data_IF_629714773209
#
_entry.id   IF_629714773209
#
_cell.length_a   1.000
_cell.length_b   1.000
_cell.length_c   1.000
_cell.angle_alpha   90.00
_cell.angle_beta   90.00
_cell.angle_gamma   90.00
#
_symmetry.space_group_name_H-M   'P 1'
#
loop_
_entity.id
_entity.type
_entity.pdbx_description
1 polymer ?
#
# COMPACT_ATOMS: atom_id res chain seq x y z
N UNK A 1 -3.46 32.33 6.52
CA UNK A 1 -3.78 30.97 7.56
C UNK A 1 -4.26 30.00 6.78
N UNK A 2 -2.86 29.35 6.58
CA UNK A 2 -3.08 28.20 5.14
C UNK A 2 -3.41 27.03 5.99
N UNK A 3 -4.39 26.65 4.96
CA UNK A 3 -5.50 25.14 5.53
C UNK A 3 -4.46 24.09 5.55
N UNK A 4 -3.95 23.69 6.62
CA UNK A 4 -3.55 22.71 7.52
C UNK A 4 -4.29 21.34 6.67
N UNK A 5 -3.95 20.37 5.63
CA UNK A 5 -3.96 19.09 5.13
C UNK A 5 -4.50 17.69 6.11
N UNK A 6 -4.37 18.21 7.13
CA UNK A 6 -4.57 17.13 8.30
C UNK A 6 -5.70 16.71 8.35
N UNK A 7 -7.33 17.94 8.03
CA UNK A 7 -8.05 17.16 8.57
C UNK A 7 -9.04 17.35 7.00
N UNK A 8 -8.68 17.08 5.84
CA UNK A 8 -9.45 17.56 4.73
C UNK A 8 -9.84 15.96 4.68
N UNK A 9 -9.32 14.86 5.08
CA UNK A 9 -9.94 13.71 4.86
C UNK A 9 -11.33 12.88 5.56
N UNK A 10 -12.07 13.47 5.98
CA UNK A 10 -12.80 13.11 7.40
C UNK A 10 -14.28 13.52 6.20
N UNK A 11 -14.06 13.54 4.87
CA UNK A 11 -15.80 14.06 4.34
C UNK A 11 -15.32 12.22 2.98
N UNK A 12 -16.39 12.05 2.43
CA UNK A 12 -16.10 11.27 1.39
C UNK A 12 -15.91 12.35 -0.22
N UNK A 13 -14.82 12.24 -0.84
CA UNK A 13 -14.73 12.54 -1.43
C UNK A 13 -15.15 12.00 -3.03
N UNK A 14 -16.08 12.86 -3.61
CA UNK A 14 -16.35 12.50 -4.91
C UNK A 14 -15.48 11.72 -5.84
N UNK A 15 -14.75 10.42 -6.27
CA UNK A 15 -13.77 9.44 -7.16
C UNK A 15 -14.11 10.68 -8.32
N UNK A 16 -13.12 11.33 -9.20
CA UNK A 16 -13.76 11.57 -10.73
C UNK A 16 -14.36 10.46 -11.20
N UNK A 17 -15.04 10.11 -11.51
CA UNK A 17 -15.85 9.24 -12.30
C UNK A 17 -14.82 8.43 -12.91
N UNK A 18 -14.01 7.17 -12.82
CA UNK A 18 -13.43 6.55 -13.61
C UNK A 18 -13.70 6.53 -15.09
N UNK A 19 -12.79 6.63 -16.34
CA UNK A 19 -13.17 6.29 -17.50
C UNK A 19 -14.12 4.89 -17.34
N UNK A 20 -14.55 4.88 -18.73
CA UNK A 20 -16.18 4.06 -18.60
C UNK A 20 -15.59 2.65 -18.72
N UNK A 21 -14.46 2.66 -18.67
CA UNK A 21 -13.54 1.18 -18.38
C UNK A 21 -13.50 0.59 -17.09
N UNK A 22 -13.93 1.04 -16.01
CA UNK A 22 -13.59 1.06 -14.60
C UNK A 22 -14.62 0.84 -13.76
N UNK A 23 -15.27 0.31 -12.92
CA UNK A 23 -16.25 0.55 -12.37
C UNK A 23 -15.60 0.61 -10.70
N UNK A 24 -16.60 1.20 -9.68
CA UNK A 24 -15.77 1.46 -8.10
C UNK A 24 -17.29 1.67 -7.62
N UNK A 25 -16.98 0.94 -6.56
CA UNK A 25 -17.59 0.50 -5.16
C UNK A 25 -17.17 0.70 -4.12
N UNK A 26 -17.88 1.33 -2.98
CA UNK A 26 -17.23 1.45 -1.75
C UNK A 26 -17.87 0.33 -0.99
N UNK A 27 -16.51 -0.41 -0.06
CA UNK A 27 -17.03 -1.79 0.72
C UNK A 27 -17.24 -1.28 2.31
N UNK A 28 -16.47 -0.30 2.85
CA UNK A 28 -16.62 0.24 4.11
C UNK A 28 -15.75 1.79 4.27
N UNK A 29 -16.19 2.61 5.18
CA UNK A 29 -15.19 3.23 4.97
C UNK A 29 -13.63 3.97 5.26
N UNK A 30 -12.89 3.80 3.85
CA UNK A 30 -11.98 4.34 3.45
C UNK A 30 -11.35 3.08 3.04
N UNK A 31 -12.07 1.67 2.71
CA UNK A 31 -11.81 0.97 1.81
C UNK A 31 -12.74 1.06 0.26
N UNK A 32 -12.25 1.20 -1.03
CA UNK A 32 -12.71 1.30 -1.83
C UNK A 32 -12.33 0.11 -3.38
N UNK A 33 -13.55 -0.45 -3.74
CA UNK A 33 -13.19 -1.87 -4.96
C UNK A 33 -13.34 -0.71 -6.19
N UNK A 34 -12.06 -0.96 -6.92
CA UNK A 34 -11.88 -0.77 -8.34
C UNK A 34 -11.93 -2.15 -9.37
N UNK A 35 -12.98 -2.17 -10.34
CA UNK A 35 -12.92 -3.32 -11.13
C UNK A 35 -12.65 -2.68 -12.53
N UNK A 36 -11.62 -3.73 -13.57
CA UNK A 36 -11.46 -3.29 -14.60
C UNK A 36 -12.67 -4.15 -15.55
N UNK A 37 -13.80 -3.10 -16.07
CA UNK A 37 -14.58 -3.51 -16.89
C UNK A 37 -14.20 -4.16 -17.95
N UNK A 38 -14.72 -5.78 -18.47
CA UNK A 38 -14.31 -5.89 -20.05
C UNK A 38 -14.56 -5.31 -21.14
N UNK A 39 -13.44 -5.35 -22.08
CA UNK A 39 -14.05 -4.13 -23.50
C UNK A 39 -15.60 -4.75 -23.61
N UNK A 40 -16.93 -3.48 -23.73
CA UNK A 40 -17.32 -3.56 -24.20
C UNK A 40 -17.19 -4.01 -25.85
N UNK A 41 -17.63 -5.30 -25.94
CA UNK A 41 -17.68 -5.91 -27.56
C UNK A 41 -18.78 -5.63 -28.16
N UNK A 42 -18.75 -4.26 -28.79
CA UNK A 42 -19.79 -4.22 -29.77
C UNK A 42 -20.37 -4.97 -30.69
N UNK A 43 -21.85 -5.19 -30.82
CA UNK A 43 -22.45 -6.25 -30.93
C UNK A 43 -22.58 -6.29 -32.66
N UNK A 44 -21.21 -6.95 -32.72
CA UNK A 44 -21.18 -7.69 -34.65
C UNK A 44 -22.44 -8.64 -34.39
N UNK A 45 -23.03 -8.12 -35.75
CA UNK A 45 -23.81 -9.34 -36.31
C UNK A 45 -23.88 -10.49 -36.07
N UNK A 46 -24.25 -11.21 -35.91
CA UNK A 46 -24.80 -12.54 -35.61
C UNK A 46 -24.53 -13.32 -36.80
N UNK A 47 -23.19 -13.96 -36.94
CA UNK A 47 -23.37 -14.88 -38.15
C UNK A 47 -21.53 -15.32 -37.45
N UNK A 48 -21.84 -16.81 -37.25
CA UNK A 48 -20.69 -17.71 -37.35
C UNK A 48 -20.52 -18.83 -35.81
N UNK A 49 -21.05 -19.62 -35.40
CA UNK A 49 -20.44 -20.83 -33.63
C UNK A 49 -18.71 -20.76 -34.47
N UNK A 50 -18.17 -20.11 -33.37
CA UNK A 50 -16.97 -20.27 -33.53
C UNK A 50 -16.35 -19.80 -32.04
N UNK A 51 -15.97 -21.25 -31.40
CA UNK A 51 -15.06 -21.45 -30.12
C UNK A 51 -15.10 -19.76 -29.25
N UNK A 52 -15.87 -20.53 -28.05
CA UNK A 52 -15.97 -19.35 -26.92
C UNK A 52 -14.81 -19.63 -25.85
N UNK A 53 -13.93 -18.74 -26.25
CA UNK A 53 -13.03 -18.23 -25.41
C UNK A 53 -13.44 -18.10 -23.76
N UNK A 54 -13.33 -18.61 -23.05
CA UNK A 54 -13.84 -18.33 -21.42
C UNK A 54 -12.77 -17.17 -21.14
N UNK A 55 -13.37 -15.76 -21.40
CA UNK A 55 -13.13 -14.44 -20.20
C UNK A 55 -12.61 -15.22 -19.34
N UNK A 56 -11.58 -14.65 -18.20
CA UNK A 56 -11.05 -15.47 -17.04
C UNK A 56 -11.79 -14.94 -16.42
N UNK A 57 -12.85 -15.09 -15.20
CA UNK A 57 -13.71 -15.06 -14.59
C UNK A 57 -13.13 -14.17 -13.76
N UNK A 58 -13.85 -13.00 -12.85
CA UNK A 58 -13.47 -12.22 -12.07
C UNK A 58 -12.83 -12.99 -10.80
N UNK A 59 -12.79 -14.21 -10.21
CA UNK A 59 -12.57 -14.60 -9.35
C UNK A 59 -11.40 -15.24 -9.62
N UNK A 60 -10.31 -15.18 -10.59
CA UNK A 60 -8.86 -15.72 -11.51
C UNK A 60 -8.30 -14.10 -11.34
N UNK A 61 -8.84 -13.17 -11.74
CA UNK A 61 -7.94 -11.76 -11.76
C UNK A 61 -7.19 -11.49 -10.51
N UNK A 62 -5.63 -11.01 -10.64
CA UNK A 62 -5.09 -10.55 -9.48
C UNK A 62 -5.84 -9.23 -9.00
N UNK A 63 -5.27 -9.39 -7.21
CA UNK A 63 -5.41 -7.97 -6.95
C UNK A 63 -4.97 -7.02 -6.01
N UNK A 64 -4.37 -5.86 -6.76
CA UNK A 64 -3.46 -4.73 -6.33
C UNK A 64 -4.38 -4.32 -4.52
N UNK A 65 -3.57 -5.06 -3.78
CA UNK A 65 -4.00 -4.42 -2.57
C UNK A 65 -2.97 -2.81 -2.48
N UNK A 66 -3.98 -1.91 -2.84
CA UNK A 66 -3.50 -0.18 -2.42
C UNK A 66 -3.44 0.33 -1.55
N UNK A 67 -2.56 0.51 -0.44
CA UNK A 67 -2.81 1.05 0.98
C UNK A 67 -1.65 2.27 0.71
N UNK A 68 -2.36 3.48 0.62
CA UNK A 68 -2.45 4.85 0.34
C UNK A 68 -1.47 5.73 1.46
N UNK A 69 -1.32 7.00 0.95
CA UNK A 69 -0.22 8.19 1.73
C UNK A 69 -1.27 8.84 2.02
N UNK A 70 -1.10 9.56 3.28
CA UNK A 70 -2.25 10.18 4.46
C UNK A 70 -2.52 10.95 3.41
N UNK A 71 -3.81 11.47 3.33
CA UNK A 71 -4.41 12.69 3.25
C UNK A 71 -4.60 12.27 1.50
N UNK A 72 -4.42 11.24 0.79
CA UNK A 72 -4.03 11.18 -0.43
C UNK A 72 -5.46 11.20 -1.26
N UNK A 73 -5.46 12.37 -1.99
CA UNK A 73 -6.12 12.79 -3.12
C UNK A 73 -6.76 11.92 -3.93
N UNK A 74 -8.12 11.68 -4.22
CA UNK A 74 -8.00 9.90 -5.19
C UNK A 74 -7.79 10.41 -6.45
N UNK A 75 -8.11 11.40 -6.94
CA UNK A 75 -7.71 11.58 -8.45
C UNK A 75 -5.62 11.38 -8.71
N UNK A 76 -5.11 11.62 -6.86
CA UNK A 76 -4.27 11.80 -7.15
C UNK A 76 -3.26 10.21 -7.06
N UNK A 77 -4.01 9.12 -5.94
CA UNK A 77 -3.63 7.45 -5.84
C UNK A 77 -4.03 7.05 -7.25
N UNK A 78 -5.35 7.71 -8.09
CA UNK A 78 -5.40 6.58 -9.13
C UNK A 78 -4.88 6.60 -10.40
N UNK A 79 -3.36 7.87 -10.12
CA UNK A 79 -2.31 7.94 -11.13
C UNK A 79 -1.40 6.62 -11.04
N UNK A 80 -1.44 6.51 -9.71
CA UNK A 80 -0.49 5.30 -9.44
C UNK A 80 -0.86 3.77 -9.76
N UNK A 81 -2.23 4.06 -9.28
CA UNK A 81 -3.18 2.12 -9.36
C UNK A 81 -3.20 2.37 -11.18
N UNK A 82 -3.74 3.27 -11.53
CA UNK A 82 -4.44 3.28 -13.27
C UNK A 82 -3.86 2.30 -13.66
N UNK A 83 -2.41 2.31 -13.30
CA UNK A 83 -1.44 1.26 -14.43
C UNK A 83 -1.29 0.09 -14.31
N UNK A 84 -1.99 -0.78 -13.09
CA UNK A 84 -2.62 -1.76 -12.82
C UNK A 84 -3.86 -2.25 -13.06
N UNK A 85 -5.11 -1.20 -13.33
CA UNK A 85 -6.12 -1.60 -13.68
C UNK A 85 -6.20 -2.23 -15.16
N UNK A 86 -5.16 -1.38 -15.80
CA UNK A 86 -5.18 -1.49 -17.45
C UNK A 86 -4.20 -2.71 -17.69
N UNK A 87 -3.57 -3.05 -16.88
CA UNK A 87 -2.76 -4.68 -16.90
C UNK A 87 -4.04 -5.93 -16.08
N UNK A 88 -5.31 -5.70 -15.83
CA UNK A 88 -6.10 -6.42 -15.91
C UNK A 88 -6.10 -6.95 -14.53
N UNK A 89 -5.69 -6.12 -13.13
CA UNK A 89 -5.57 -6.02 -11.96
C UNK A 89 -6.96 -5.56 -11.68
N UNK A 90 -7.81 -6.01 -10.70
CA UNK A 90 -8.66 -5.23 -9.61
C UNK A 90 -7.97 -4.48 -8.54
N UNK A 91 -8.40 -4.00 -8.09
CA UNK A 91 -8.16 -2.36 -7.04
C UNK A 91 -8.60 -2.82 -5.89
N UNK A 92 -8.00 -2.68 -5.02
CA UNK A 92 -8.54 -2.57 -3.49
C UNK A 92 -7.87 -1.53 -2.85
N UNK A 93 -8.60 -0.25 -2.90
CA UNK A 93 -7.73 1.30 -2.01
C UNK A 93 -8.27 1.02 -1.03
N UNK A 94 -7.22 1.25 0.21
CA UNK A 94 -7.10 1.29 1.33
C UNK A 94 -6.78 2.44 1.92
N UNK A 95 -7.39 3.53 2.30
CA UNK A 95 -6.94 4.54 2.84
C UNK A 95 -7.27 4.86 4.71
N UNK A 96 -5.97 5.38 5.03
CA UNK A 96 -5.46 5.26 6.18
C UNK A 96 -5.94 6.44 6.86
N UNK A 97 -6.09 6.74 7.87
CA UNK A 97 -6.50 7.59 8.72
C UNK A 97 -5.29 8.20 9.69
N UNK A 98 -5.05 9.14 10.13
CA UNK A 98 -4.52 9.71 11.02
C UNK A 98 -4.49 9.49 12.77
N UNK A 99 -5.70 9.11 12.92
CA UNK A 99 -6.43 8.28 14.18
C UNK A 99 -5.74 7.15 13.79
N UNK A 100 -5.54 6.19 13.10
CA UNK A 100 -4.99 4.84 12.85
C UNK A 100 -3.92 4.65 13.65
N UNK A 101 -2.98 5.80 13.09
CA UNK A 101 -1.62 5.72 13.79
C UNK A 101 -1.68 6.44 15.39
N UNK A 102 -2.47 7.69 15.19
CA UNK A 102 -2.35 8.37 16.71
C UNK A 102 -2.46 7.06 17.61
N UNK A 103 -3.71 6.27 17.53
CA UNK A 103 -3.99 5.27 18.30
C UNK A 103 -4.15 3.67 17.90
N UNK A 104 -3.08 3.23 17.96
CA UNK A 104 -2.66 1.84 17.53
C UNK A 104 -3.53 0.82 17.63
N UNK A 105 -4.56 0.85 18.71
CA UNK A 105 -5.21 -0.20 18.96
C UNK A 105 -6.49 0.22 17.61
N UNK A 106 -6.77 1.39 17.20
CA UNK A 106 -7.61 1.50 15.92
C UNK A 106 -7.09 1.19 14.69
N UNK A 107 -5.49 1.51 14.64
CA UNK A 107 -5.16 1.49 13.30
C UNK A 107 -5.26 -0.38 13.40
N UNK A 108 -4.50 -1.46 14.41
CA UNK A 108 -4.70 -2.76 14.60
C UNK A 108 -6.12 -3.08 13.88
N UNK A 109 -7.55 -2.74 14.94
CA UNK A 109 -8.54 -2.96 14.45
C UNK A 109 -9.04 -2.86 13.12
N UNK A 110 -8.61 -1.63 12.09
CA UNK A 110 -8.77 -1.29 10.99
C UNK A 110 -7.78 -2.38 9.80
N UNK A 111 -6.17 -2.50 10.71
CA UNK A 111 -5.66 -3.57 10.02
C UNK A 111 -6.66 -5.44 9.87
N UNK A 112 -7.38 -5.74 11.02
CA UNK A 112 -8.30 -6.92 11.01
C UNK A 112 -9.86 -6.75 9.85
N UNK A 113 -10.10 -5.10 9.93
CA UNK A 113 -11.41 -5.07 9.14
C UNK A 113 -10.32 -5.52 7.26
N UNK A 114 -9.59 -4.89 7.30
CA UNK A 114 -9.07 -5.07 5.32
C UNK A 114 -8.60 -6.68 5.48
N UNK A 115 -7.79 -7.14 6.42
CA UNK A 115 -7.75 -8.65 6.47
C UNK A 115 -9.14 -9.59 6.24
N UNK A 116 -10.20 -9.03 7.10
CA UNK A 116 -11.69 -9.95 6.58
C UNK A 116 -12.09 -9.44 5.39
N UNK A 117 -11.94 -8.58 4.48
CA UNK A 117 -12.14 -8.29 3.37
C UNK A 117 -11.42 -8.86 2.53
N UNK A 118 -9.98 -9.31 2.88
CA UNK A 118 -9.25 -9.82 1.45
C UNK A 118 -9.24 -11.28 1.81
N UNK A 119 -10.05 -11.49 2.89
CA UNK A 119 -10.37 -13.36 2.98
C UNK A 119 -11.81 -13.38 2.48
N UNK A 120 -12.57 -12.56 2.03
CA UNK A 120 -14.06 -12.52 2.13
C UNK A 120 -14.37 -13.24 0.87
N UNK A 121 -15.20 -13.70 0.44
CA UNK A 121 -15.81 -14.59 -1.19
C UNK A 121 -15.07 -14.17 -2.33
N UNK A 122 -15.08 -12.67 -2.53
CA UNK A 122 -14.94 -12.00 -3.58
C UNK A 122 -13.38 -12.02 -3.80
N UNK A 123 -12.34 -11.74 -2.78
CA UNK A 123 -11.21 -11.79 -3.19
C UNK A 123 -10.12 -12.98 -2.32
N UNK A 124 -11.15 -13.87 -1.90
CA UNK A 124 -10.24 -15.27 -1.41
C UNK A 124 -9.73 -16.06 -2.80
N UNK A 125 -8.70 -16.29 -2.31
CA UNK A 125 -8.18 -17.61 -3.46
C UNK A 125 -7.04 -16.75 -4.55
N UNK A 126 -7.39 -15.26 -4.80
CA UNK A 126 -7.11 -14.58 -5.48
C UNK A 126 -5.37 -14.36 -5.75
N UNK A 127 -4.08 -14.05 -6.37
CA UNK A 127 -3.44 -13.16 -6.83
C UNK A 127 -3.40 -12.10 -5.81
N UNK A 128 -2.58 -11.97 -4.90
CA UNK A 128 -2.24 -10.53 -4.18
C UNK A 128 -1.18 -9.64 -4.54
N UNK A 129 -0.90 -8.43 -4.90
CA UNK A 129 -0.25 -7.47 -4.91
C UNK A 129 -0.17 -6.91 -3.75
N UNK A 130 0.61 -5.78 -3.21
CA UNK A 130 0.74 -5.24 -2.08
C UNK A 130 1.25 -3.87 -2.50
N UNK A 131 1.15 -2.88 -2.55
CA UNK A 131 1.57 -1.20 -2.75
C UNK A 131 1.15 -0.82 -1.74
N UNK A 132 2.08 -0.36 -0.56
CA UNK A 132 2.46 0.70 0.77
C UNK A 132 3.01 1.88 0.09
N UNK A 133 2.41 2.78 0.01
CA UNK A 133 2.85 4.16 0.42
C UNK A 133 2.77 4.93 1.71
N UNK A 134 3.77 5.58 2.49
CA UNK A 134 3.83 5.95 3.34
C UNK A 134 3.04 5.33 5.00
N UNK A 135 2.16 6.02 5.31
CA UNK A 135 1.01 5.48 6.64
C UNK A 135 0.74 4.10 5.93
N UNK A 136 0.77 3.92 4.72
CA UNK A 136 0.10 2.79 4.11
C UNK A 136 0.30 1.19 4.27
N UNK A 137 2.18 1.69 4.77
CA UNK A 137 3.10 1.12 5.50
C UNK A 137 2.94 0.15 6.33
N UNK A 138 2.34 1.12 7.59
CA UNK A 138 1.49 1.48 8.93
C UNK A 138 0.73 -0.09 9.08
N UNK A 139 -0.57 0.64 8.33
CA UNK A 139 -1.27 0.13 7.79
C UNK A 139 -1.49 -1.43 7.79
N UNK A 140 -0.57 -1.80 6.77
CA UNK A 140 -0.08 -3.12 6.41
C UNK A 140 0.36 -3.69 7.01
N UNK A 141 1.52 -3.08 8.09
CA UNK A 141 2.47 -3.90 8.92
C UNK A 141 0.81 -4.44 10.38
N UNK A 142 -0.23 -3.59 10.22
CA UNK A 142 -1.16 -3.84 11.26
C UNK A 142 -2.25 -5.13 10.53
N UNK A 143 -2.25 -5.34 9.39
CA UNK A 143 -2.91 -6.50 8.46
C UNK A 143 -1.25 -7.93 9.21
N UNK A 144 -0.43 -7.63 9.04
CA UNK A 144 0.91 -8.73 9.05
C UNK A 144 0.65 -8.52 10.51
N UNK A 145 0.28 -7.67 11.69
CA UNK A 145 0.43 -8.64 12.96
C UNK A 145 -1.31 -9.42 12.93
N UNK A 146 -1.95 -9.07 12.61
CA UNK A 146 -3.30 -10.28 12.78
C UNK A 146 -2.98 -11.72 11.96
N UNK A 147 -2.03 -11.70 11.06
CA UNK A 147 -1.55 -12.92 10.34
C UNK A 147 -0.01 -13.69 11.00
N UNK A 148 0.68 -12.77 11.89
CA UNK A 148 1.66 -13.39 12.34
C UNK A 148 0.76 -13.97 13.98
N UNK A 149 0.10 -12.94 14.56
CA UNK A 149 -0.55 -13.16 15.56
C UNK A 149 -1.42 -15.04 15.68
N UNK A 150 -2.12 -15.19 14.52
CA UNK A 150 -2.96 -16.33 14.54
C UNK A 150 -2.60 -17.27 13.28
N UNK A 151 -1.18 -17.74 13.57
CA UNK A 151 -0.61 -18.52 12.59
C UNK A 151 -1.06 -19.99 12.33
N UNK A 152 -0.94 -20.27 10.76
CA UNK A 152 -2.27 -21.38 10.75
C UNK A 152 -3.46 -21.01 10.32
N UNK A 153 -4.07 -19.74 10.78
CA UNK A 153 -5.42 -19.25 10.14
C UNK A 153 -5.83 -18.46 9.04
N UNK A 154 -4.81 -17.63 9.05
CA UNK A 154 -4.27 -16.60 7.87
C UNK A 154 -3.12 -17.02 7.04
N UNK A 155 -2.19 -18.13 7.13
CA UNK A 155 -1.46 -18.28 6.22
C UNK A 155 -1.46 -18.21 4.95
N UNK A 156 -3.00 -18.88 4.68
CA UNK A 156 -3.67 -18.50 3.08
C UNK A 156 -3.36 -17.23 2.27
N UNK A 157 -3.39 -16.18 3.11
CA UNK A 157 -3.05 -14.60 2.79
C UNK A 157 -1.82 -14.45 2.34
N UNK A 158 -0.72 -14.71 3.47
CA UNK A 158 0.28 -14.79 2.83
C UNK A 158 1.18 -15.18 1.56
N UNK A 159 0.46 -16.88 1.50
CA UNK A 159 0.87 -17.23 0.64
C UNK A 159 0.31 -17.31 -1.18
N UNK A 160 -0.49 -15.99 -0.86
CA UNK A 160 -1.24 -15.29 -2.00
C UNK A 160 -0.49 -14.33 -2.46
N UNK A 161 0.54 -13.66 -1.43
CA UNK A 161 1.07 -12.50 -2.29
C UNK A 161 2.19 -12.82 -3.26
N UNK A 162 1.64 -12.44 -4.11
CA UNK A 162 3.24 -12.48 -4.85
C UNK A 162 4.24 -11.53 -5.43
N UNK A 163 3.69 -10.10 -4.98
CA UNK A 163 4.45 -9.75 -4.80
C UNK A 163 4.45 -8.31 -4.45
N UNK A 164 5.53 -7.49 -3.37
CA UNK A 164 4.61 -6.27 -2.36
C UNK A 164 5.73 -4.62 -3.02
N UNK A 165 5.23 -3.74 -2.85
CA UNK A 165 5.98 -2.63 -3.27
C UNK A 165 5.92 -1.87 -2.16
N UNK A 166 6.83 -1.19 -1.73
CA UNK A 166 6.73 0.04 -0.65
C UNK A 166 7.54 1.28 -1.28
N UNK A 167 6.64 2.26 -1.19
CA UNK A 167 6.78 3.65 -1.43
C UNK A 167 7.18 4.52 -0.76
N UNK A 168 8.27 5.50 -0.51
CA UNK A 168 8.01 6.39 0.82
C UNK A 168 7.99 5.45 2.40
N UNK A 169 8.15 4.48 2.51
CA UNK A 169 7.88 3.56 3.37
C UNK A 169 8.54 4.48 4.90
N UNK A 170 7.55 5.14 5.78
CA UNK A 170 8.00 5.41 7.01
C UNK A 170 9.25 4.50 7.77
N UNK A 171 10.12 4.61 8.06
CA UNK A 171 10.85 3.68 8.41
C UNK A 171 11.88 4.22 10.20
N UNK A 172 12.36 3.77 11.13
CA UNK A 172 13.43 4.11 11.74
C UNK A 172 12.85 4.49 13.57
N UNK A 173 13.23 5.02 14.17
CA UNK A 173 13.18 5.61 15.66
C UNK A 173 11.83 5.86 15.88
N UNK A 174 10.97 5.98 16.66
CA UNK A 174 9.87 6.97 16.67
C UNK A 174 10.10 8.22 16.74
N UNK A 175 11.32 8.36 17.47
CA UNK A 175 12.09 9.99 17.49
C UNK A 175 11.90 10.56 16.18
N UNK A 176 12.84 9.75 15.24
CA UNK A 176 13.20 9.73 14.33
C UNK A 176 12.02 10.12 13.14
N UNK A 177 10.63 9.04 13.77
CA UNK A 177 9.42 9.77 13.12
C UNK A 177 8.85 10.94 13.48
N UNK A 178 9.27 11.79 14.88
CA UNK A 178 8.47 12.42 15.40
C UNK A 178 8.99 13.32 15.00
N UNK A 179 10.75 13.25 14.95
CA UNK A 179 11.52 14.41 14.46
C UNK A 179 11.26 14.86 12.76
N UNK A 180 11.12 14.08 12.06
CA UNK A 180 10.38 13.60 10.43
C UNK A 180 9.04 14.52 10.06
N UNK A 181 7.94 14.09 11.23
CA UNK A 181 6.74 15.12 11.55
C UNK A 181 6.78 16.15 11.66
N UNK A 182 7.73 16.89 12.51
CA UNK A 182 7.66 17.94 12.68
C UNK A 182 8.45 19.14 11.61
N UNK A 183 9.53 18.44 10.85
CA UNK A 183 10.03 18.82 9.87
C UNK A 183 8.85 19.13 8.73
N UNK A 184 7.92 18.20 8.55
CA UNK A 184 7.49 18.09 7.70
C UNK A 184 5.93 18.86 7.15
N UNK A 185 5.06 18.79 8.69
CA UNK A 185 4.13 19.19 9.36
C UNK A 185 4.52 20.61 9.61
N UNK A 186 5.36 20.96 10.43
CA UNK A 186 5.79 22.53 10.68
C UNK A 186 7.13 22.47 11.33
N UNK A 187 7.44 23.25 10.06
CA UNK A 187 9.17 23.39 10.52
C UNK A 187 10.09 24.17 11.44
N UNK A 188 9.00 25.43 11.69
CA UNK A 188 9.55 26.38 12.25
C UNK A 188 9.10 25.60 13.72
N UNK A 189 8.25 24.72 14.40
CA UNK A 189 7.55 24.17 15.17
C UNK A 189 8.69 22.83 15.59
N UNK A 190 9.34 22.43 14.32
CA UNK A 190 9.43 21.04 14.76
C UNK A 190 10.32 20.58 16.17
N UNK A 191 11.23 21.34 16.74
CA UNK A 191 11.45 21.04 18.52
C UNK A 191 9.46 20.67 19.21
N UNK A 192 8.84 21.77 19.03
CA UNK A 192 7.75 21.42 19.84
C UNK A 192 6.84 20.22 19.47
N UNK A 193 6.82 20.07 17.66
CA UNK A 193 5.97 18.62 17.57
C UNK A 193 7.13 17.15 18.15
N UNK A 194 7.95 17.71 18.09
CA UNK A 194 9.21 16.64 18.63
C UNK A 194 8.72 15.84 20.02
N UNK A 195 8.80 17.44 20.82
CA UNK A 195 8.73 17.07 21.99
C UNK A 195 7.43 16.39 22.48
N UNK A 196 5.90 17.37 22.29
CA UNK A 196 5.01 16.73 21.70
C UNK A 196 4.56 15.15 21.72
N UNK A 197 5.04 14.80 20.60
CA UNK A 197 4.92 13.74 20.61
C UNK A 197 5.65 12.37 21.42
N UNK A 198 7.00 13.01 21.16
CA UNK A 198 8.10 11.89 22.38
C UNK A 198 7.12 12.13 23.89
N UNK A 199 6.68 13.06 24.31
CA UNK A 199 6.12 13.05 25.51
C UNK A 199 4.57 12.30 26.06
N UNK A 200 3.31 12.20 24.35
CA UNK A 200 2.58 11.78 24.24
C UNK A 200 3.05 10.26 24.11
N UNK A 201 4.04 9.55 23.63
CA UNK A 201 4.95 8.05 23.41
C UNK A 201 5.12 7.96 24.50
N UNK A 202 5.44 8.56 25.73
CA UNK A 202 6.05 8.23 27.11
C UNK A 202 4.71 8.16 28.14
N UNK A 203 3.75 9.12 28.02
CA UNK A 203 2.68 9.00 28.86
C UNK A 203 1.88 7.53 28.22
N UNK A 204 1.43 7.24 26.96
CA UNK A 204 0.65 6.19 26.65
C UNK A 204 1.87 5.22 26.14
N UNK A 205 2.82 4.85 26.62
CA UNK A 205 3.57 4.08 26.25
C UNK A 205 3.10 2.62 25.85
N UNK A 206 3.00 1.98 27.02
CA UNK A 206 2.08 0.55 25.93
C UNK A 206 1.12 0.47 25.40
N UNK A 207 0.37 1.79 25.18
CA UNK A 207 -1.08 1.84 24.23
C UNK A 207 -0.10 2.51 22.83
N UNK A 208 0.92 3.08 22.78
CA UNK A 208 1.58 3.52 21.61
C UNK A 208 3.07 2.97 21.33
N UNK A 209 3.95 3.28 21.97
CA UNK A 209 5.28 3.34 21.65
C UNK A 209 5.89 1.47 21.73
N UNK A 210 4.80 0.92 22.52
CA UNK A 210 5.30 -0.80 22.63
C UNK A 210 4.45 -1.07 21.50
N UNK A 211 3.73 -1.11 21.33
CA UNK A 211 2.88 -1.11 19.73
C UNK A 211 3.54 -0.98 18.81
N UNK A 212 4.35 0.21 18.29
CA UNK A 212 4.79 0.56 17.77
C UNK A 212 6.00 -0.66 17.46
N UNK A 213 6.46 -0.64 18.13
CA UNK A 213 7.89 -1.23 18.24
C UNK A 213 7.69 -2.68 18.37
N UNK A 214 6.56 -3.45 18.24
CA UNK A 214 6.06 -5.00 17.99
C UNK A 214 5.81 -4.80 16.76
N UNK A 215 5.00 -3.62 16.04
CA UNK A 215 4.74 -3.43 14.85
C UNK A 215 5.71 -3.81 13.97
N UNK A 216 7.00 -3.08 14.40
CA UNK A 216 8.00 -3.00 13.59
C UNK A 216 8.88 -4.35 13.38
N UNK A 217 8.95 -4.76 14.83
CA UNK A 217 9.88 -6.42 14.31
C UNK A 217 8.63 -7.06 13.46
N UNK A 218 7.21 -7.30 13.60
CA UNK A 218 6.29 -8.25 12.60
C UNK A 218 7.02 -7.71 11.05
N UNK A 219 6.97 -6.41 10.99
CA UNK A 219 7.49 -6.14 9.95
C UNK A 219 9.16 -6.23 9.35
N UNK A 220 10.02 -6.69 10.55
CA UNK A 220 11.41 -7.28 10.02
C UNK A 220 11.18 -8.82 9.85
N UNK A 221 10.30 -9.12 10.81
CA UNK A 221 9.90 -10.82 10.62
C UNK A 221 8.42 -11.07 9.44
N UNK A 222 8.71 -10.27 9.11
CA UNK A 222 7.59 -10.61 7.81
C UNK A 222 6.91 -12.19 7.66
N UNK A 223 5.48 -12.66 7.27
CA UNK A 223 5.36 -13.81 7.10
C UNK A 223 5.52 -13.57 5.65
N UNK A 224 5.66 -12.78 4.99
CA UNK A 224 5.47 -12.42 3.39
C UNK A 224 6.94 -12.74 3.04
N UNK A 225 6.94 -13.52 2.04
CA UNK A 225 8.52 -14.17 1.64
C UNK A 225 8.44 -13.65 -0.18
N UNK A 226 7.28 -13.45 -0.86
CA UNK A 226 7.60 -13.04 -1.97
C UNK A 226 8.37 -11.61 -2.20
N UNK A 227 8.68 -11.85 -3.54
CA UNK A 227 9.61 -10.51 -4.32
C UNK A 227 8.69 -9.19 -3.81
N UNK A 228 10.08 -8.24 -3.57
CA UNK A 228 9.57 -7.25 -2.36
C UNK A 228 10.50 -5.95 -3.25
N UNK A 229 10.03 -4.75 -3.48
CA UNK A 229 10.32 -3.43 -4.58
C UNK A 229 10.46 -2.46 -3.63
N UNK A 230 11.34 -1.63 -2.95
CA UNK A 230 11.72 -0.68 -2.12
C UNK A 230 12.08 1.05 -2.90
N UNK A 231 11.36 1.78 -2.82
CA UNK A 231 11.63 3.16 -3.62
C UNK A 231 11.59 3.96 -2.43
N UNK A 232 12.64 4.86 -2.20
CA UNK A 232 12.84 5.68 -1.11
C UNK A 232 13.92 6.57 -1.38
N UNK A 233 14.19 7.85 -0.59
CA UNK A 233 15.15 8.59 -0.92
C UNK A 233 16.17 9.26 0.67
N UNK A 234 17.68 9.61 0.27
CA UNK A 234 18.35 9.86 1.12
C UNK A 234 17.69 11.38 1.86
N UNK A 235 17.52 11.99 1.21
CA UNK A 235 16.96 13.32 1.81
C UNK A 235 15.33 13.09 2.57
N UNK A 236 14.20 12.21 2.24
CA UNK A 236 13.25 12.00 3.00
C UNK A 236 13.24 11.62 4.28
N UNK A 237 12.67 12.99 5.25
CA UNK A 237 13.20 13.34 6.33
C UNK A 237 11.63 12.43 7.39
N UNK A 238 10.97 11.86 6.65
CA UNK A 238 10.53 10.28 7.50
C UNK A 238 11.36 8.92 7.21
N UNK A 239 11.98 8.94 6.60
CA UNK A 239 12.77 7.78 6.38
C UNK A 239 14.06 7.70 6.81
N UNK A 240 14.52 6.90 8.14
CA UNK A 240 15.65 6.62 8.25
C UNK A 240 16.19 5.22 7.28
N UNK A 241 17.13 5.70 6.18
CA UNK A 241 17.43 4.86 4.96
C UNK A 241 18.25 4.37 5.12
N UNK A 242 19.00 4.26 6.57
CA UNK A 242 19.99 3.39 7.11
C UNK A 242 19.13 2.05 8.07
N UNK A 243 18.14 2.83 8.32
CA UNK A 243 17.11 1.59 9.64
C UNK A 243 16.34 0.53 8.04
N UNK A 244 16.14 1.27 7.46
CA UNK A 244 15.25 0.25 5.74
C UNK A 244 16.06 -0.40 5.61
N UNK A 245 17.38 0.25 5.03
CA UNK A 245 19.00 -0.70 4.16
C UNK A 245 19.12 -2.34 4.87
N UNK A 246 19.06 -1.98 6.39
CA UNK A 246 19.40 -3.09 7.51
C UNK A 246 17.87 -3.96 7.51
N UNK A 247 16.57 -3.52 7.23
CA UNK A 247 15.14 -4.58 7.34
C UNK A 247 15.61 -5.60 5.77
N UNK A 248 15.65 -4.39 4.48
CA UNK A 248 16.11 -4.56 3.16
C UNK A 248 16.81 -5.60 3.28
N UNK A 249 18.12 -6.22 4.08
CA UNK A 249 19.25 -6.53 4.09
C UNK A 249 18.90 -8.36 5.00
N UNK A 250 18.46 -7.71 6.04
CA UNK A 250 17.35 -8.85 6.74
C UNK A 250 16.69 -9.80 5.99
N UNK A 251 15.53 -9.07 5.14
CA UNK A 251 15.09 -9.31 4.00
C UNK A 251 15.78 -10.86 3.49
N UNK A 252 16.56 -9.89 2.31
CA UNK A 252 17.39 -10.64 1.72
C UNK A 252 17.89 -11.73 2.34
N UNK A 253 18.57 -11.92 3.52
CA UNK A 253 19.28 -13.09 4.23
C UNK A 253 18.17 -14.05 4.98
N UNK A 254 16.73 -13.60 4.64
CA UNK A 254 15.14 -14.52 4.95
C UNK A 254 15.46 -15.41 3.56
N UNK A 255 16.18 -15.18 2.56
CA UNK A 255 15.84 -15.34 1.16
C UNK A 255 14.36 -15.02 0.52
N UNK A 256 14.33 -13.83 0.79
CA UNK A 256 13.39 -12.63 0.21
C UNK A 256 14.17 -12.36 -1.37
N UNK A 257 13.55 -12.03 -2.12
CA UNK A 257 13.97 -11.27 -3.53
C UNK A 257 13.81 -9.98 -3.31
N UNK A 258 15.13 -8.65 -3.32
CA UNK A 258 14.19 -7.75 -2.99
C UNK A 258 15.56 -7.14 -3.78
N UNK A 259 14.30 -5.97 -4.29
CA UNK A 259 14.99 -5.03 -5.51
C UNK A 259 14.76 -3.48 -4.46
N UNK A 260 15.24 -2.97 -4.88
CA UNK A 260 15.64 -1.23 -4.39
C UNK A 260 15.72 -0.26 -4.98
N UNK A 261 15.04 0.71 -5.25
CA UNK A 261 15.64 1.85 -6.01
C UNK A 261 15.64 3.27 -5.22
N UNK A 262 17.12 3.34 -4.78
CA UNK A 262 17.41 5.05 -3.97
C UNK A 262 17.38 5.93 -4.81
N UNK A 263 17.23 7.08 -4.16
CA UNK A 263 17.65 8.57 -4.98
C UNK A 263 18.17 9.54 -3.77
N UNK A 264 19.37 10.11 -4.13
CA UNK A 264 20.02 11.23 -3.18
C UNK A 264 18.95 12.35 -3.17
N UNK A 265 18.03 12.96 -3.53
CA UNK A 265 16.95 13.77 -3.66
C UNK A 265 15.54 13.33 -4.24
N UNK A 266 14.74 13.49 -3.70
CA UNK A 266 13.10 13.11 -4.03
C UNK A 266 12.37 13.23 -2.95
N UNK A 267 11.09 13.59 -2.86
CA UNK A 267 10.18 14.37 -2.09
C UNK A 267 9.29 12.89 -1.85
N UNK A 268 8.90 13.07 -0.67
CA UNK A 268 8.35 11.58 0.04
C UNK A 268 6.94 11.52 -0.11
N UNK A 269 6.29 10.54 -0.40
CA UNK A 269 5.22 10.11 -1.46
C UNK A 269 5.33 10.28 -2.57
N UNK A 270 6.51 10.93 -3.23
CA UNK A 270 6.14 11.40 -5.00
C UNK A 270 7.41 11.39 -5.71
N UNK A 271 7.94 9.76 -5.26
CA UNK A 271 8.78 9.43 -6.54
C UNK A 271 8.62 9.53 -7.63
N UNK A 272 7.46 8.82 -7.60
CA UNK A 272 6.77 8.85 -9.27
C UNK A 272 6.95 10.03 -10.29
N UNK A 273 6.45 10.84 -9.42
CA UNK A 273 6.31 12.00 -9.96
C UNK A 273 7.88 13.45 -9.89
N UNK A 274 8.94 12.95 -9.21
CA UNK A 274 10.33 13.54 -9.42
C UNK A 274 11.26 12.50 -10.24
N UNK A 275 10.90 11.34 -10.67
CA UNK A 275 11.66 10.79 -10.90
C UNK A 275 11.31 9.83 -12.34
N UNK A 276 10.02 10.05 -12.91
CA UNK A 276 8.96 9.44 -13.45
C UNK A 276 9.69 8.42 -14.46
N UNK A 277 9.92 8.46 -15.40
CA UNK A 277 11.17 7.26 -16.04
C UNK A 277 11.83 6.57 -15.21
N UNK A 278 12.74 6.70 -14.50
CA UNK A 278 13.27 6.01 -13.59
C UNK A 278 12.21 5.25 -12.75
N UNK A 279 11.30 5.86 -12.09
CA UNK A 279 10.62 5.25 -11.28
C UNK A 279 9.53 3.77 -12.29
N UNK A 280 9.33 4.22 -12.99
CA UNK A 280 8.27 3.34 -14.15
C UNK A 280 9.44 2.26 -14.28
N UNK A 281 10.48 2.47 -14.87
CA UNK A 281 11.15 1.54 -15.65
C UNK A 281 11.47 0.18 -14.38
N UNK A 282 11.71 0.96 -13.45
CA UNK A 282 12.32 0.02 -12.32
C UNK A 282 10.37 -1.01 -11.48
N UNK A 283 9.52 -0.45 -11.66
CA UNK A 283 8.31 -0.12 -11.37
C UNK A 283 8.36 -1.52 -12.47
N UNK A 284 7.94 -1.46 -13.67
CA UNK A 284 8.14 -2.38 -14.60
C UNK A 284 9.01 -3.44 -14.99
N UNK A 285 10.22 -3.37 -14.66
CA UNK A 285 10.89 -4.72 -14.58
C UNK A 285 10.74 -5.73 -13.24
N UNK A 286 10.05 -4.98 -12.19
CA UNK A 286 9.86 -5.42 -10.83
C UNK A 286 8.38 -6.26 -11.43
N UNK A 287 7.33 -5.74 -12.20
CA UNK A 287 6.31 -6.54 -12.10
C UNK A 287 6.36 -7.51 -13.15
N UNK A 288 7.59 -7.25 -13.78
CA UNK A 288 7.33 -8.59 -15.20
C UNK A 288 8.46 -9.64 -14.57
N UNK A 289 8.42 -9.62 -13.55
CA UNK A 289 9.50 -10.80 -12.59
C UNK A 289 8.87 -11.57 -11.72
N UNK A 290 7.09 -10.67 -11.96
CA UNK A 290 6.64 -11.32 -10.40
C UNK A 290 5.62 -12.82 -11.66
N UNK A 291 5.09 -14.16 -10.91
CA UNK A 291 4.31 -15.07 -11.66
C UNK A 291 3.11 -13.34 -12.08
N UNK A 292 2.77 -12.79 -12.02
CA UNK A 292 1.54 -12.19 -12.72
C UNK A 292 1.33 -12.63 -14.53
N UNK A 293 0.60 -13.80 -14.85
CA UNK A 293 0.18 -13.89 -15.95
C UNK A 293 -0.36 -12.75 -16.58
N UNK A 294 -0.27 -12.21 -17.88
CA UNK A 294 -0.38 -10.65 -18.08
C UNK A 294 -1.42 -11.24 -18.98
N UNK A 295 -2.78 -10.57 -18.90
CA UNK A 295 -3.93 -10.84 -19.60
C UNK A 295 -4.20 -10.34 -20.76
N UNK A 296 -3.46 -9.88 -21.13
CA UNK A 296 -2.88 -9.56 -22.66
C UNK A 296 -2.46 -10.33 -23.38
N UNK A 297 -2.00 -11.24 -23.25
CA UNK A 297 -1.11 -12.48 -23.81
C UNK A 297 -2.50 -13.50 -24.27
N UNK A 298 -3.51 -12.88 -24.28
CA UNK A 298 -4.45 -13.94 -24.56
C UNK A 298 -5.79 -13.37 -25.59
N UNK A 299 -4.92 -12.82 -26.08
CA UNK A 299 -5.55 -11.83 -27.74
C UNK A 299 -4.67 -12.15 -28.42
#
# INVERSE_FOLDING_TARGET
MGNLPLFSGLFAADFPQPDSRFSSRTISKGIIYFQSSPPTSDPLPASSPSHVQSQPSSSSRPVLLFLSWLGAHPAAASKYFHTYLERGMDVLLVQSSVLHFLWPRWGLDYGGEVLRVLEGPEFSGRPLLIYASSIGGYTFTQVLTHVAHRRGEHDALARRVVGHIYDSLVAGTLEHMATGLGKTLAPRLERVVKSTAMFYFWLFKSSTADVYLRAIQVFDSSPVTAPALFFFSEDDALCDTAALERTVERWRRRGVAVQSRKWERSKHAAHMRCHPEEYRSTLESFLNSLPLTPIHALI
#
